data_IF_569945188099
#
_entry.id   IF_569945188099
#
_cell.length_a   1.000
_cell.length_b   1.000
_cell.length_c   1.000
_cell.angle_alpha   90.00
_cell.angle_beta   90.00
_cell.angle_gamma   90.00
#
_symmetry.space_group_name_H-M   'P 1'
#
loop_
_entity.id
_entity.type
_entity.pdbx_description
1 polymer ?
#
# COMPACT_ATOMS: atom_id res chain seq x y z
N UNK A 1 44.21 -4.68 -40.72
CA UNK A 1 43.59 -5.53 -39.71
C UNK A 1 43.20 -4.30 -38.53
N UNK A 2 42.39 -3.63 -38.58
CA UNK A 2 41.52 -3.03 -37.39
C UNK A 2 40.36 -3.31 -36.69
N UNK A 3 40.41 -4.67 -36.07
CA UNK A 3 39.18 -5.28 -35.14
C UNK A 3 39.47 -5.38 -34.11
N UNK A 4 40.12 -4.68 -33.22
CA UNK A 4 40.31 -5.11 -31.86
C UNK A 4 40.06 -3.75 -30.89
N UNK A 5 39.19 -2.71 -31.90
CA UNK A 5 39.00 -1.32 -30.58
C UNK A 5 37.38 -1.58 -30.20
N UNK A 6 36.85 -2.13 -31.34
CA UNK A 6 35.16 -1.80 -31.48
C UNK A 6 34.44 -2.91 -30.26
N UNK A 7 35.59 -4.17 -30.41
CA UNK A 7 35.19 -4.99 -29.92
C UNK A 7 35.27 -5.32 -27.98
N UNK A 8 35.75 -4.58 -27.29
CA UNK A 8 36.37 -3.88 -26.31
C UNK A 8 35.37 -2.95 -25.43
N UNK A 9 35.56 -2.00 -26.38
CA UNK A 9 34.24 -1.28 -25.90
C UNK A 9 33.08 -1.82 -25.54
N UNK A 10 32.36 -2.61 -26.63
CA UNK A 10 31.06 -3.14 -26.54
C UNK A 10 31.34 -4.01 -25.30
N UNK A 11 31.81 -4.68 -24.60
CA UNK A 11 31.82 -5.80 -23.50
C UNK A 11 32.45 -4.60 -22.33
N UNK A 12 32.84 -3.75 -22.47
CA UNK A 12 32.90 -2.94 -20.79
C UNK A 12 31.88 -2.10 -20.87
N UNK A 13 30.86 -1.63 -22.18
CA UNK A 13 30.02 -1.12 -22.28
C UNK A 13 28.48 -2.09 -21.41
N UNK A 14 28.74 -3.52 -21.62
CA UNK A 14 27.91 -4.62 -21.17
C UNK A 14 28.15 -4.72 -20.15
N UNK A 15 28.71 -4.92 -19.55
CA UNK A 15 29.52 -4.94 -18.40
C UNK A 15 29.25 -3.95 -16.83
N UNK A 16 29.00 -2.75 -17.81
CA UNK A 16 28.65 -1.25 -16.96
C UNK A 16 26.77 -1.36 -16.27
N UNK A 17 26.04 -2.31 -17.63
CA UNK A 17 24.93 -2.62 -17.92
C UNK A 17 24.44 -3.95 -17.02
N UNK A 18 25.08 -4.55 -16.57
CA UNK A 18 24.62 -5.80 -15.89
C UNK A 18 25.12 -5.06 -14.18
N UNK A 19 25.68 -3.91 -13.99
CA UNK A 19 25.61 -3.82 -12.45
C UNK A 19 24.35 -3.02 -11.80
N UNK A 20 23.50 -2.56 -12.47
CA UNK A 20 22.50 -1.77 -12.35
C UNK A 20 21.11 -2.31 -11.98
N UNK A 21 21.05 -3.54 -12.22
CA UNK A 21 19.65 -4.04 -11.85
C UNK A 21 19.88 -3.99 -10.36
N UNK A 22 19.07 -2.93 -9.35
CA UNK A 22 18.82 -2.69 -8.16
C UNK A 22 17.65 -4.14 -8.50
N UNK A 23 18.20 -4.99 -8.10
CA UNK A 23 16.52 -5.83 -7.68
C UNK A 23 15.72 -5.14 -6.25
N UNK A 24 15.11 -4.87 -7.03
CA UNK A 24 14.14 -4.26 -5.56
C UNK A 24 13.51 -5.43 -5.22
N UNK A 25 13.27 -5.51 -4.27
CA UNK A 25 12.70 -6.33 -3.39
C UNK A 25 11.58 -5.87 -2.29
N UNK A 26 10.62 -6.05 -2.71
CA UNK A 26 9.68 -5.99 -2.22
C UNK A 26 9.17 -7.12 -0.72
N UNK A 27 9.23 -6.42 0.34
CA UNK A 27 9.15 -7.38 1.56
C UNK A 27 8.17 -7.49 1.97
N UNK A 28 7.69 -8.54 2.02
CA UNK A 28 6.42 -8.68 3.08
C UNK A 28 6.70 -8.50 4.02
N UNK A 29 6.44 -8.11 5.18
CA UNK A 29 6.17 -7.94 6.82
C UNK A 29 5.25 -8.66 7.97
N UNK A 30 5.51 -9.07 8.48
CA UNK A 30 4.59 -9.12 9.76
C UNK A 30 4.57 -8.17 10.25
N UNK A 31 3.29 -7.81 10.59
CA UNK A 31 2.89 -7.06 12.17
C UNK A 31 3.35 -7.42 13.08
N UNK A 32 4.47 -6.61 13.87
CA UNK A 32 5.17 -7.22 15.17
C UNK A 32 4.50 -6.50 16.41
N UNK A 33 3.46 -5.82 16.19
CA UNK A 33 2.58 -5.57 17.30
C UNK A 33 1.34 -6.07 17.37
N UNK A 34 0.80 -5.79 18.51
CA UNK A 34 -0.60 -5.77 19.05
C UNK A 34 -1.57 -4.86 18.03
N UNK A 35 -1.31 -4.02 18.10
CA UNK A 35 -2.04 -2.95 17.16
C UNK A 35 -1.86 -2.97 15.55
N UNK A 36 -0.52 -3.91 15.10
CA UNK A 36 -0.56 -4.05 13.88
C UNK A 36 -0.27 -2.74 12.98
N UNK A 37 1.02 -1.78 13.97
CA UNK A 37 1.15 -1.02 13.48
C UNK A 37 2.86 -0.57 12.89
N UNK A 38 2.96 -2.00 13.45
CA UNK A 38 4.45 -1.73 13.06
C UNK A 38 4.78 -2.98 12.39
N UNK A 39 5.64 -3.10 10.89
CA UNK A 39 6.32 -3.55 10.26
C UNK A 39 7.99 -3.74 10.55
N UNK A 40 8.18 -5.12 10.53
CA UNK A 40 9.34 -5.08 10.78
C UNK A 40 10.50 -6.19 9.75
N UNK A 41 11.58 -6.17 9.05
CA UNK A 41 12.09 -7.05 8.32
C UNK A 41 13.29 -7.30 8.93
N UNK A 42 14.30 -8.00 8.78
CA UNK A 42 15.60 -7.94 9.07
C UNK A 42 16.44 -7.04 9.04
N UNK A 43 16.21 -6.01 8.67
CA UNK A 43 17.11 -4.82 8.25
C UNK A 43 16.47 -3.31 8.68
N UNK A 44 15.26 -3.63 8.73
CA UNK A 44 14.29 -2.29 8.32
C UNK A 44 13.15 -2.25 9.53
N UNK A 45 12.45 -1.73 10.52
CA UNK A 45 11.57 -1.58 11.08
C UNK A 45 10.74 -0.05 10.72
N UNK A 46 9.79 -0.68 10.47
CA UNK A 46 9.00 0.81 10.21
C UNK A 46 7.55 0.92 10.99
N UNK A 47 7.24 1.93 11.41
CA UNK A 47 6.16 2.16 12.85
C UNK A 47 5.45 3.58 12.19
N UNK A 48 4.12 3.21 12.01
CA UNK A 48 3.38 4.53 11.17
C UNK A 48 2.93 4.75 12.73
N UNK A 49 2.60 4.19 13.92
CA UNK A 49 1.78 5.24 15.06
C UNK A 49 2.84 5.96 15.36
N UNK A 50 4.06 5.61 15.93
CA UNK A 50 5.29 6.88 15.72
C UNK A 50 5.16 7.95 15.21
N UNK A 51 5.02 7.49 13.46
CA UNK A 51 4.90 8.66 12.49
C UNK A 51 3.38 9.39 12.69
N UNK A 52 2.87 8.99 13.43
CA UNK A 52 1.36 9.83 13.61
C UNK A 52 0.27 10.19 12.88
N UNK A 53 0.70 8.39 11.90
CA UNK A 53 -0.33 8.18 10.83
C UNK A 53 -1.33 7.32 11.07
N UNK A 54 -1.28 6.75 12.24
CA UNK A 54 -2.45 5.85 13.08
C UNK A 54 -3.29 6.21 13.25
N UNK A 55 -3.27 8.13 14.06
CA UNK A 55 -4.43 8.93 14.41
C UNK A 55 -4.30 10.10 14.13
N UNK A 56 -5.25 10.96 13.67
CA UNK A 56 -6.51 10.78 13.54
C UNK A 56 -7.00 10.19 12.15
N UNK A 57 -8.14 9.29 11.58
CA UNK A 57 -8.59 8.96 10.34
C UNK A 57 -8.14 10.29 9.40
N UNK A 58 -7.52 9.12 8.11
CA UNK A 58 -7.41 10.04 6.96
C UNK A 58 -8.92 10.45 6.11
N UNK A 59 -9.21 11.06 6.38
CA UNK A 59 -10.33 11.44 4.63
C UNK A 59 -10.35 12.05 3.77
N UNK A 60 -10.52 11.39 2.88
CA UNK A 60 -10.24 11.76 0.90
C UNK A 60 -11.77 12.20 0.87
N UNK A 61 -11.99 12.70 0.03
CA UNK A 61 -12.82 13.62 -0.66
C UNK A 61 -12.42 12.88 -2.45
N UNK A 62 -13.29 11.81 -2.84
CA UNK A 62 -13.26 11.46 -4.57
C UNK A 62 -14.53 12.25 -5.29
N UNK A 63 -14.05 13.69 -5.65
CA UNK A 63 -14.75 13.73 -6.59
C UNK A 63 -16.35 14.16 -6.41
N UNK A 64 -16.27 14.96 -5.02
CA UNK A 64 -17.35 15.36 -4.22
C UNK A 64 -18.70 13.88 -4.08
N UNK A 65 -18.25 12.73 -4.57
CA UNK A 65 -19.39 11.78 -4.38
C UNK A 65 -18.98 10.94 -3.08
N UNK A 66 -17.76 10.80 -3.06
CA UNK A 66 -17.22 9.63 -2.00
C UNK A 66 -16.45 10.60 -1.05
N UNK A 67 -16.46 10.19 0.04
CA UNK A 67 -15.79 10.69 1.33
C UNK A 67 -15.08 8.68 1.93
N UNK A 68 -13.80 8.99 1.34
CA UNK A 68 -13.08 7.62 2.19
C UNK A 68 -12.52 7.96 3.25
N UNK A 69 -13.12 7.67 4.58
CA UNK A 69 -12.27 6.93 5.58
C UNK A 69 -10.92 6.30 6.28
N UNK A 70 -10.04 6.46 6.24
CA UNK A 70 -8.62 5.54 6.28
C UNK A 70 -8.27 5.65 7.90
N UNK A 71 -8.38 4.68 8.68
CA UNK A 71 -7.73 4.31 9.95
C UNK A 71 -7.00 3.16 9.77
N UNK A 72 -5.28 3.43 9.25
CA UNK A 72 -4.56 2.72 9.59
C UNK A 72 -4.58 2.12 10.90
N UNK A 73 -3.97 0.79 11.60
CA UNK A 73 -4.11 0.40 12.18
C UNK A 73 -4.88 0.18 13.67
N UNK A 74 -5.93 0.53 13.21
CA UNK A 74 -6.97 0.57 14.20
C UNK A 74 -8.84 0.29 13.25
N UNK A 75 -9.77 -0.40 13.96
CA UNK A 75 -10.60 -0.64 13.71
C UNK A 75 -11.87 0.44 13.61
N UNK A 76 -12.50 0.77 12.70
CA UNK A 76 -13.39 1.76 12.97
C UNK A 76 -14.81 1.38 12.09
N UNK A 77 -16.20 2.22 12.53
CA UNK A 77 -17.16 1.83 12.09
C UNK A 77 -17.21 2.18 11.02
N UNK A 78 -17.65 1.10 9.87
CA UNK A 78 -18.42 1.50 8.48
C UNK A 78 -19.98 1.06 8.52
N UNK A 79 -21.25 1.64 8.47
CA UNK A 79 -22.50 1.47 8.46
C UNK A 79 -22.40 0.66 9.85
N UNK A 80 -22.92 -0.46 9.21
CA UNK A 80 -23.41 -1.94 10.43
C UNK A 80 -21.93 -2.79 10.58
N UNK A 81 -20.86 -2.63 9.53
CA UNK A 81 -19.87 -3.21 10.04
C UNK A 81 -18.74 -2.44 10.53
N UNK A 82 -18.58 -3.18 12.15
CA UNK A 82 -17.54 -3.16 13.02
C UNK A 82 -16.27 -3.66 12.95
N UNK A 83 -15.55 -3.77 12.15
CA UNK A 83 -14.85 -4.42 11.91
C UNK A 83 -13.59 -3.80 10.48
N UNK A 84 -13.55 -1.98 9.82
CA UNK A 84 -13.73 -1.95 8.89
C UNK A 84 -12.10 -0.89 9.38
N UNK A 85 -10.95 -0.92 8.36
CA UNK A 85 -10.00 -0.15 8.11
C UNK A 85 -10.10 0.87 7.35
N UNK A 86 -10.69 0.63 6.29
CA UNK A 86 -11.00 1.57 5.08
C UNK A 86 -12.84 1.93 4.93
N UNK A 87 -13.75 2.68 5.00
CA UNK A 87 -14.21 2.95 4.91
C UNK A 87 -15.15 3.73 3.93
N UNK A 88 -15.84 3.89 3.22
CA UNK A 88 -16.46 4.77 1.97
C UNK A 88 -17.96 5.09 2.11
N UNK A 89 -18.04 6.57 2.44
CA UNK A 89 -19.32 7.11 2.12
C UNK A 89 -19.84 7.51 0.60
N UNK A 90 -20.82 7.24 0.68
CA UNK A 90 -21.40 7.67 -0.96
C UNK A 90 -21.78 8.79 -0.60
N UNK A 91 -22.03 9.86 -0.62
CA UNK A 91 -22.64 11.51 -0.32
C UNK A 91 -23.81 11.25 -0.83
N UNK A 92 -24.17 10.93 -2.30
CA UNK A 92 -25.55 10.83 -2.94
C UNK A 92 -26.61 10.42 -2.38
N UNK A 93 -25.97 8.89 -1.73
CA UNK A 93 -27.33 8.38 -1.44
C UNK A 93 -27.09 7.50 -0.10
N UNK A 94 -26.09 8.61 0.99
CA UNK A 94 -25.96 8.55 1.99
C UNK A 94 -25.81 6.96 2.96
N UNK A 95 -24.67 6.33 1.97
CA UNK A 95 -24.68 5.19 2.14
C UNK A 95 -23.33 4.49 2.39
N UNK A 96 -22.77 3.44 3.57
CA UNK A 96 -21.62 3.45 3.67
C UNK A 96 -21.07 1.45 3.13
N UNK A 97 -19.67 1.69 2.96
CA UNK A 97 -19.03 0.77 2.37
C UNK A 97 -17.82 0.19 3.25
N UNK A 98 -17.67 -0.81 3.65
CA UNK A 98 -16.41 -1.07 4.04
C UNK A 98 -15.86 -1.68 3.18
N UNK A 99 -14.21 -1.14 2.38
CA UNK A 99 -13.99 -1.64 1.75
C UNK A 99 -12.12 -1.67 1.68
N UNK A 100 -12.09 -2.90 3.11
CA UNK A 100 -11.21 -3.16 3.52
C UNK A 100 -11.05 -3.76 5.19
N UNK A 101 -10.55 -4.73 5.54
CA UNK A 101 -10.76 -5.09 7.22
C UNK A 101 -9.80 -4.93 7.63
N UNK A 102 -9.76 -4.72 9.06
CA UNK A 102 -8.84 -4.97 10.34
C UNK A 102 -8.13 -5.78 10.72
N UNK A 103 -8.66 -6.91 10.20
CA UNK A 103 -7.85 -8.33 10.51
C UNK A 103 -7.96 -9.20 9.25
N UNK A 104 -7.57 -8.35 8.03
CA UNK A 104 -7.12 -9.45 6.53
C UNK A 104 -6.60 -8.14 6.07
N UNK A 105 -5.03 -7.75 6.24
CA UNK A 105 -4.32 -6.94 5.79
C UNK A 105 -2.80 -7.32 5.28
N UNK A 106 -1.98 -6.65 4.62
CA UNK A 106 -0.36 -7.41 4.26
C UNK A 106 -0.11 -5.90 4.73
N UNK A 107 1.41 -5.75 5.10
CA UNK A 107 2.14 -4.76 4.78
C UNK A 107 2.81 -5.39 3.48
N UNK A 108 3.71 -4.37 3.25
CA UNK A 108 4.69 -4.70 1.81
C UNK A 108 5.74 -3.26 2.11
N UNK A 109 7.12 -3.28 2.10
CA UNK A 109 7.77 -2.03 2.39
C UNK A 109 9.03 -2.72 0.84
N UNK A 110 9.82 -1.17 0.67
CA UNK A 110 10.67 -1.43 0.12
C UNK A 110 12.17 -1.69 0.89
N UNK A 111 12.88 -2.20 0.59
CA UNK A 111 14.22 -2.36 1.17
C UNK A 111 15.41 -1.29 0.71
N UNK A 112 14.98 -0.96 -0.16
CA UNK A 112 15.76 0.45 -0.61
C UNK A 112 15.46 1.84 -0.31
N UNK A 113 16.82 3.15 -0.86
CA UNK A 113 16.00 4.84 -0.55
C UNK A 113 15.14 5.48 -1.63
N UNK A 114 14.39 5.95 -1.80
CA UNK A 114 13.57 5.98 -0.99
C UNK A 114 12.73 4.88 -0.49
N UNK A 115 12.64 4.78 0.45
CA UNK A 115 11.50 4.07 1.93
C UNK A 115 10.12 4.13 1.60
N UNK A 116 9.19 3.18 0.69
CA UNK A 116 8.42 3.52 0.73
C UNK A 116 7.36 2.05 1.43
N UNK A 117 6.30 2.27 1.70
CA UNK A 117 5.89 1.56 2.14
C UNK A 117 3.82 1.03 1.51
N UNK A 118 3.55 -0.04 1.58
CA UNK A 118 1.93 -0.38 1.34
C UNK A 118 1.51 -1.44 2.28
N UNK A 119 0.08 -0.53 2.83
CA UNK A 119 -0.87 -1.58 3.69
C UNK A 119 -1.83 -2.01 2.43
N UNK A 120 -1.88 -2.95 2.13
CA UNK A 120 -3.19 -3.24 1.56
C UNK A 120 -4.07 -3.80 2.54
N UNK A 121 -5.75 -3.42 2.54
CA UNK A 121 -6.34 -4.20 3.09
C UNK A 121 -7.87 -4.36 2.41
N UNK A 122 -7.95 -6.45 2.86
CA UNK A 122 -9.29 -6.70 2.26
C UNK A 122 -10.20 -7.48 2.58
N UNK A 123 -11.03 -8.03 2.31
CA UNK A 123 -12.34 -8.58 3.06
C UNK A 123 -13.48 -7.42 3.50
N UNK A 124 -13.78 -6.34 2.71
CA UNK A 124 -14.46 -5.46 2.81
C UNK A 124 -16.01 -5.78 1.77
N UNK A 125 -16.80 -5.66 2.77
CA UNK A 125 -18.54 -5.91 2.33
C UNK A 125 -18.51 -5.15 1.03
N UNK A 126 -18.05 -5.70 -0.05
CA UNK A 126 -18.17 -5.00 -1.45
C UNK A 126 -19.78 -4.92 -1.81
N UNK A 127 -20.61 -3.41 -1.90
CA UNK A 127 -21.90 -2.79 -2.47
C UNK A 127 -22.05 -2.57 -3.59
N UNK A 128 -20.97 -2.05 -4.14
CA UNK A 128 -20.96 -0.58 -4.73
C UNK A 128 -20.00 -1.20 -6.70
N UNK A 129 -19.06 -1.80 -6.32
CA UNK A 129 -18.48 -1.86 -7.50
C UNK A 129 -19.13 -2.80 -8.66
N UNK A 130 -20.52 -3.45 -8.34
CA UNK A 130 -21.02 -4.28 -8.76
C UNK A 130 -22.64 -2.68 -9.48
N UNK A 131 -22.36 -2.25 -9.68
CA UNK A 131 -23.54 -1.00 -10.12
C UNK A 131 -22.57 -0.65 -11.62
N UNK A 132 -22.62 -1.59 -12.36
CA UNK A 132 -22.48 -0.87 -13.36
C UNK A 132 -23.01 0.47 -14.27
N UNK A 133 -22.43 1.22 -14.39
CA UNK A 133 -23.58 2.32 -15.03
C UNK A 133 -23.91 1.83 -16.16
N UNK A 134 -25.51 1.57 -16.24
CA UNK A 134 -26.23 1.19 -17.35
C UNK A 134 -27.19 2.31 -17.33
N UNK A 135 -26.55 3.15 -17.30
CA UNK A 135 -27.60 4.44 -18.33
C UNK A 135 -27.04 5.41 -18.89
#
# INVERSE_FOLDING_TARGET
MALTRGVLLALVLQLLFLQSTVISANVDCLPSDNNFCRCSTSNITLDIADMGLSFPALTFQDNGKYNITYTPCYVQLCGNDTSSALCQLDTEIMAYYSLGTYTNFQWTITDFNPLEFMIQYDGGTEASAARRHTN
#
